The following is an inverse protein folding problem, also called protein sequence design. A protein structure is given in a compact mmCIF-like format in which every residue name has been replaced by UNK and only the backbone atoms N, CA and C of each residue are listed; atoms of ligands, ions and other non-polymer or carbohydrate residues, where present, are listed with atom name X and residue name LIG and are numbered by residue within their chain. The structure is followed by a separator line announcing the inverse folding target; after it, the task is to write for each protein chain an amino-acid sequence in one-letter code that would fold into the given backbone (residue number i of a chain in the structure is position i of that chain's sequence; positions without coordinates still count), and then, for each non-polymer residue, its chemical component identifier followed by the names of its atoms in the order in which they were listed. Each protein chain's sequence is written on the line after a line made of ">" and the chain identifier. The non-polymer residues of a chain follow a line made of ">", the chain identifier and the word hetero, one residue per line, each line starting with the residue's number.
data_IF_978132025335
#
_entry.id   IF_978132025335
#
_cell.length_a   1.000
_cell.length_b   1.000
_cell.length_c   1.000
_cell.angle_alpha   90.00
_cell.angle_beta   90.00
_cell.angle_gamma   90.00
#
_symmetry.space_group_name_H-M   'P 1'
#
loop_
_entity.id
_entity.type
_entity.pdbx_description
1 polymer ?
#
# COMPACT_ATOMS: atom_id res chain seq x y z
N UNK A 1 -9.44 78.76 9.94
CA UNK A 1 -10.39 77.55 9.85
C UNK A 1 -10.04 76.14 9.99
N UNK A 2 -9.41 75.49 11.20
CA UNK A 2 -9.09 74.51 11.54
C UNK A 2 -9.23 73.14 10.97
N UNK A 3 -8.55 72.07 11.20
CA UNK A 3 -8.98 70.99 9.97
C UNK A 3 -10.18 69.85 11.05
N UNK A 4 -10.26 69.01 10.07
CA UNK A 4 -10.64 67.88 10.20
C UNK A 4 -10.34 66.42 9.45
N UNK A 5 -10.03 65.78 10.75
CA UNK A 5 -9.20 64.31 9.82
C UNK A 5 -10.04 63.14 9.95
N UNK A 6 -9.91 62.16 9.23
CA UNK A 6 -10.23 60.88 9.55
C UNK A 6 -9.81 59.92 8.71
N UNK A 7 -9.15 59.25 8.76
CA UNK A 7 -9.02 57.49 9.31
C UNK A 7 -8.59 56.77 8.38
N UNK A 8 -7.44 56.09 7.64
CA UNK A 8 -6.65 54.58 8.01
C UNK A 8 -7.30 53.58 6.87
N UNK A 9 -6.26 53.52 5.95
CA UNK A 9 -6.06 51.98 6.12
C UNK A 9 -5.02 51.72 5.18
N UNK A 10 -3.73 51.69 5.45
CA UNK A 10 -2.69 50.68 4.49
C UNK A 10 -3.06 49.58 4.14
N UNK A 11 -3.12 49.28 2.88
CA UNK A 11 -3.57 48.17 2.55
C UNK A 11 -2.24 47.98 2.35
N UNK A 12 -1.25 46.66 3.05
CA UNK A 12 -0.04 46.18 3.32
C UNK A 12 -0.31 45.40 1.79
N UNK A 13 1.29 45.32 1.42
CA UNK A 13 1.56 44.32 0.32
C UNK A 13 1.21 42.67 0.45
N UNK A 14 0.90 42.35 -0.54
CA UNK A 14 1.24 40.97 -1.25
C UNK A 14 1.61 40.65 -2.25
N UNK A 15 3.51 40.41 -2.58
CA UNK A 15 4.57 40.55 -3.45
C UNK A 15 4.42 39.03 -4.31
N UNK A 16 3.28 38.14 -3.52
CA UNK A 16 3.08 36.34 -3.94
C UNK A 16 2.37 35.77 -4.16
N UNK A 17 1.93 36.47 -6.02
CA UNK A 17 1.19 35.54 -6.94
C UNK A 17 1.95 34.75 -6.94
N UNK A 18 1.54 33.71 -6.28
CA UNK A 18 1.66 31.45 -6.47
C UNK A 18 0.56 31.43 -7.04
N UNK A 19 0.06 31.18 -8.40
CA UNK A 19 0.83 30.36 -9.04
C UNK A 19 -0.11 29.35 -9.37
N UNK A 20 -0.71 29.09 -9.94
CA UNK A 20 -1.35 27.91 -10.83
C UNK A 20 -1.49 26.65 -10.05
N UNK A 21 -2.74 26.52 -9.49
CA UNK A 21 -3.26 25.21 -8.61
C UNK A 21 -3.33 24.00 -9.88
N UNK A 22 -2.11 24.03 -10.56
CA UNK A 22 -1.73 23.06 -10.88
C UNK A 22 -1.54 21.66 -10.09
N UNK A 23 -2.60 20.82 -10.66
CA UNK A 23 -2.37 19.47 -9.88
C UNK A 23 -1.19 18.87 -10.92
N UNK A 24 -0.03 18.93 -9.31
CA UNK A 24 1.38 18.37 -9.60
C UNK A 24 0.61 16.90 -9.83
N UNK A 25 0.74 16.93 -11.11
CA UNK A 25 0.85 15.30 -11.64
C UNK A 25 2.32 14.76 -11.09
N UNK A 26 2.72 14.64 -9.89
CA UNK A 26 3.37 13.29 -9.55
C UNK A 26 3.38 12.12 -10.59
N UNK A 27 4.01 12.43 -11.43
CA UNK A 27 3.84 10.86 -12.01
C UNK A 27 4.62 9.60 -11.07
N UNK A 28 3.42 9.14 -10.41
CA UNK A 28 3.70 8.23 -9.80
C UNK A 28 4.20 6.95 -10.65
N UNK A 29 5.36 6.55 -10.41
CA UNK A 29 6.13 5.61 -10.82
C UNK A 29 5.67 4.28 -10.40
N UNK A 30 4.31 3.69 -10.45
CA UNK A 30 4.68 2.29 -10.79
C UNK A 30 4.85 1.54 -10.95
N UNK A 31 5.24 0.24 -10.44
CA UNK A 31 5.42 -1.29 -11.86
C UNK A 31 3.82 -1.35 -12.29
N UNK A 32 4.14 -1.73 -13.40
CA UNK A 32 3.05 -2.29 -14.25
C UNK A 32 2.79 -3.74 -13.49
N UNK A 33 1.57 -3.98 -13.31
CA UNK A 33 1.24 -5.21 -12.97
C UNK A 33 0.27 -6.24 -13.71
N UNK A 34 0.08 -5.43 -15.13
CA UNK A 34 -0.25 -6.09 -15.77
C UNK A 34 0.73 -6.69 -16.86
N UNK A 35 1.86 -7.03 -16.26
CA UNK A 35 3.30 -7.20 -16.96
C UNK A 35 4.36 -7.93 -15.96
N UNK A 36 3.85 -7.39 -15.05
CA UNK A 36 5.33 -8.24 -13.22
C UNK A 36 4.47 -8.01 -12.17
N UNK A 37 4.49 -9.37 -11.55
CA UNK A 37 4.14 -9.59 -10.58
C UNK A 37 4.24 -8.59 -9.21
N UNK A 38 3.92 -7.72 -8.66
CA UNK A 38 4.00 -6.94 -7.41
C UNK A 38 5.34 -8.10 -6.37
N UNK A 39 6.19 -7.63 -5.55
CA UNK A 39 7.02 -8.01 -4.73
C UNK A 39 6.04 -8.61 -4.19
N UNK A 40 7.49 -9.94 -3.84
CA UNK A 40 6.66 -11.12 -3.06
C UNK A 40 6.53 -10.64 -1.62
N UNK A 41 5.79 -11.12 -0.78
CA UNK A 41 4.74 -10.78 1.23
C UNK A 41 5.92 -11.28 1.58
N UNK A 42 6.99 -12.07 1.54
CA UNK A 42 8.16 -12.05 2.25
C UNK A 42 9.22 -10.99 2.58
N UNK A 43 9.04 -10.23 0.96
CA UNK A 43 10.19 -9.09 1.22
C UNK A 43 9.10 -7.96 2.41
N UNK A 44 10.91 -8.07 3.15
CA UNK A 44 10.51 -7.02 4.50
C UNK A 44 10.62 -6.06 3.65
N UNK A 45 10.03 -4.78 4.12
CA UNK A 45 10.08 -3.33 3.91
C UNK A 45 10.15 -2.59 5.06
N UNK A 46 10.76 -2.08 5.87
CA UNK A 46 10.94 -1.36 7.16
C UNK A 46 10.39 -2.58 8.26
N UNK A 47 10.72 -3.60 8.09
CA UNK A 47 10.40 -4.91 9.24
C UNK A 47 9.26 -5.34 8.77
N UNK A 48 8.15 -4.67 7.84
CA UNK A 48 7.18 -5.26 7.62
C UNK A 48 7.01 -6.12 6.51
N UNK A 49 6.13 -7.27 6.90
CA UNK A 49 6.18 -8.25 5.76
C UNK A 49 4.89 -7.77 5.15
N UNK A 50 4.44 -7.86 4.06
CA UNK A 50 3.01 -7.67 2.62
C UNK A 50 3.67 -6.03 2.25
N UNK A 51 3.97 -5.06 3.50
CA UNK A 51 4.15 -3.92 2.75
C UNK A 51 4.67 -3.65 1.33
N UNK A 52 5.89 -4.10 0.94
CA UNK A 52 5.99 -3.93 -0.02
C UNK A 52 5.47 -4.48 -1.37
N UNK A 53 4.53 -5.56 -1.07
CA UNK A 53 3.75 -5.82 -2.47
C UNK A 53 2.30 -4.56 -2.17
N UNK A 54 1.83 -4.10 -1.15
CA UNK A 54 0.93 -3.86 -0.50
C UNK A 54 1.02 -2.13 -1.37
N UNK A 55 1.96 -1.32 -1.46
CA UNK A 55 3.12 -0.32 -2.00
C UNK A 55 2.46 -0.41 -3.63
N UNK A 56 3.28 -1.90 -3.75
CA UNK A 56 3.51 -1.81 -5.28
C UNK A 56 2.16 -2.05 -6.31
N UNK A 57 1.08 -2.23 -5.47
CA UNK A 57 -0.24 -2.36 -5.76
C UNK A 57 -0.81 -1.31 -5.66
N UNK A 58 -0.71 -0.67 -4.86
CA UNK A 58 -1.42 0.90 -4.34
C UNK A 58 -0.45 1.84 -5.29
N UNK A 59 0.75 2.02 -5.98
CA UNK A 59 1.14 2.69 -6.52
C UNK A 59 0.64 2.80 -8.42
N UNK A 60 0.45 0.96 -8.32
CA UNK A 60 -0.05 0.41 -9.42
C UNK A 60 -1.44 0.82 -9.92
N UNK A 61 -2.28 1.02 -8.95
CA UNK A 61 -3.79 1.57 -8.54
C UNK A 61 -3.46 2.92 -9.32
N UNK A 62 -2.99 3.45 -8.37
CA UNK A 62 -2.72 5.23 -8.93
C UNK A 62 -2.38 5.40 -10.14
N UNK A 63 -1.30 4.81 -10.38
CA UNK A 63 -0.98 4.69 -12.33
C UNK A 63 -1.57 4.57 -13.03
N UNK A 64 -2.94 3.55 -12.47
CA UNK A 64 -4.06 2.77 -13.88
C UNK A 64 -3.57 1.64 -13.93
N UNK A 65 -2.46 1.24 -13.94
CA UNK A 65 -2.03 -0.29 -14.28
C UNK A 65 -1.80 -1.73 -13.33
N UNK A 66 -2.88 -1.69 -12.22
CA UNK A 66 -3.20 -2.37 -11.09
C UNK A 66 -3.30 -4.05 -11.87
N UNK A 67 -4.13 -4.32 -13.21
CA UNK A 67 -4.51 -5.22 -14.04
C UNK A 67 -5.22 -6.02 -13.47
N UNK A 68 -4.97 -7.11 -12.98
CA UNK A 68 -5.95 -7.87 -12.46
C UNK A 68 -6.01 -7.78 -10.66
N UNK A 69 -4.78 -7.28 -10.19
CA UNK A 69 -5.04 -7.13 -8.77
C UNK A 69 -5.46 -6.14 -7.88
N UNK A 70 -5.76 -6.45 -6.88
CA UNK A 70 -7.07 -5.36 -6.21
C UNK A 70 -6.81 -5.10 -4.87
N UNK A 71 -6.29 -3.76 -4.96
CA UNK A 71 -5.57 -2.66 -3.46
C UNK A 71 -6.90 -3.12 -2.43
N UNK A 72 -6.51 -2.99 -1.27
CA UNK A 72 -6.99 -3.16 -0.03
C UNK A 72 -7.77 -4.75 -0.09
N UNK A 73 -7.24 -5.68 -0.13
CA UNK A 73 -7.43 -7.00 -0.64
C UNK A 73 -7.72 -7.43 1.49
N UNK A 74 -7.86 -8.50 1.79
CA UNK A 74 -7.87 -9.17 3.28
C UNK A 74 -6.55 -9.12 3.67
N UNK A 75 -5.31 -9.19 2.54
CA UNK A 75 -3.85 -9.87 2.82
C UNK A 75 -3.54 -8.08 3.39
N UNK A 76 -3.95 -7.28 2.43
CA UNK A 76 -3.53 -5.62 3.21
C UNK A 76 -3.85 -5.32 4.06
N UNK A 77 -5.20 -5.86 4.31
CA UNK A 77 -6.18 -5.62 5.48
C UNK A 77 -5.41 -6.21 7.13
N UNK A 78 -4.66 -7.34 6.49
CA UNK A 78 -3.81 -7.82 8.11
C UNK A 78 -2.49 -6.64 8.40
N UNK A 79 -1.95 -6.12 7.13
CA UNK A 79 -1.26 -5.21 7.74
C UNK A 79 -1.91 -3.85 8.39
N UNK A 80 -3.07 -3.64 7.65
CA UNK A 80 -3.66 -2.48 7.62
C UNK A 80 -4.20 -2.60 9.49
N UNK A 81 -4.84 -3.83 9.88
CA UNK A 81 -5.17 -4.02 11.31
C UNK A 81 -4.55 -4.05 12.25
N UNK A 82 -3.02 -4.42 11.70
CA UNK A 82 -2.04 -4.36 12.68
C UNK A 82 -1.41 -3.07 13.66
N UNK A 83 -1.78 -2.15 12.47
CA UNK A 83 -1.21 -0.73 12.96
C UNK A 83 -2.61 0.41 12.98
N UNK A 84 -3.66 -0.25 12.88
CA UNK A 84 -5.25 0.32 12.91
C UNK A 84 -5.16 1.77 11.98
N UNK A 85 -4.39 1.15 10.65
CA UNK A 85 -4.45 2.92 9.91
C UNK A 85 -5.72 1.83 8.49
N UNK A 86 -5.93 3.07 7.71
CA UNK A 86 -6.83 2.68 6.47
C UNK A 86 -6.21 2.61 5.56
N UNK A 87 -6.68 1.91 4.36
CA UNK A 87 -6.25 1.96 2.91
C UNK A 87 -6.22 3.02 2.32
N UNK A 88 -7.28 3.49 2.86
CA UNK A 88 -7.29 4.79 1.97
C UNK A 88 -6.37 6.01 2.33
N UNK A 89 -6.02 6.12 3.50
CA UNK A 89 -4.52 6.82 3.95
C UNK A 89 -3.56 6.68 3.54
N UNK A 90 -3.26 5.20 3.32
CA UNK A 90 -2.27 4.65 2.87
C UNK A 90 -2.05 5.17 0.99
N UNK A 91 -3.30 5.14 0.86
CA UNK A 91 -3.88 5.56 -0.53
C UNK A 91 -2.98 6.67 -0.90
N UNK A 92 -3.51 7.41 0.13
CA UNK A 92 -3.45 9.22 -0.04
C UNK A 92 -1.98 9.12 -0.05
N UNK A 93 -1.18 8.59 0.65
CA UNK A 93 0.21 8.55 0.81
C UNK A 93 1.13 8.76 -0.36
N UNK A 94 0.60 7.34 -0.81
CA UNK A 94 1.15 7.01 -2.38
C UNK A 94 0.84 7.75 -3.22
N UNK A 95 -0.14 8.26 -3.54
CA UNK A 95 -0.71 9.50 -3.85
C UNK A 95 0.25 10.92 -4.01
N UNK A 96 0.75 11.35 -3.16
CA UNK A 96 1.58 12.20 -2.73
C UNK A 96 2.90 12.29 -3.41
N UNK A 97 3.13 10.79 -3.78
CA UNK A 97 4.58 10.26 -4.54
C UNK A 97 5.25 9.72 -3.44
N UNK A 98 4.85 9.18 -2.31
CA UNK A 98 5.83 8.71 -0.91
C UNK A 98 6.23 7.45 -1.48
N UNK A 99 8.11 7.63 -1.32
CA UNK A 99 9.03 6.67 -1.80
C UNK A 99 8.52 5.54 -0.51
N UNK A 100 9.43 4.27 -0.82
CA UNK A 100 9.08 2.83 0.19
C UNK A 100 9.79 3.38 1.67
N UNK A 101 10.89 3.92 1.53
CA UNK A 101 10.94 4.59 2.94
C UNK A 101 9.91 5.61 3.73
N UNK A 102 9.73 7.12 3.52
CA UNK A 102 8.33 7.35 3.32
C UNK A 102 7.16 6.97 3.63
N UNK A 103 7.06 5.69 3.07
CA UNK A 103 5.59 4.85 3.42
C UNK A 103 6.04 4.20 4.84
N UNK A 104 7.23 3.77 5.22
CA UNK A 104 7.58 2.70 6.40
C UNK A 104 7.59 3.94 7.59
N UNK A 105 8.00 5.38 7.35
CA UNK A 105 8.39 6.06 8.26
C UNK A 105 6.84 6.89 8.21
N UNK A 106 6.34 7.16 7.66
CA UNK A 106 4.65 7.04 7.77
C UNK A 106 3.94 6.23 8.96
N UNK A 107 3.94 4.82 7.99
CA UNK A 107 3.29 3.62 9.04
C UNK A 107 4.04 3.62 10.52
N UNK A 108 5.01 3.78 10.55
CA UNK A 108 5.99 3.87 12.04
C UNK A 108 4.83 4.75 12.91
N UNK A 109 5.21 6.34 12.38
CA UNK A 109 3.94 6.88 13.15
C UNK A 109 2.88 7.24 12.79
N UNK A 110 2.06 6.29 12.36
CA UNK A 110 0.33 6.21 12.04
C UNK A 110 0.02 4.88 12.83
N UNK A 111 -1.23 5.64 13.01
CA UNK A 111 -1.93 4.40 13.79
C UNK A 111 -1.27 3.86 15.22
N UNK A 112 -1.44 2.30 15.44
CA UNK A 112 -1.14 1.70 16.75
C UNK A 112 0.54 1.83 16.74
N UNK A 113 1.09 2.28 17.99
CA UNK A 113 2.63 2.31 18.28
C UNK A 113 2.63 0.71 18.05
N UNK A 114 3.41 0.14 17.61
CA UNK A 114 4.15 -1.14 17.26
C UNK A 114 6.02 -0.78 17.47
N UNK A 115 5.98 -1.59 18.13
CA UNK A 115 7.69 -2.17 18.59
C UNK A 115 8.29 -2.45 16.88
N UNK A 116 9.71 -2.36 16.59
CA UNK A 116 10.55 -3.08 15.44
C UNK A 116 10.29 -4.67 15.78
N UNK A 117 10.31 -5.16 17.24
CA UNK A 117 10.13 -6.86 17.79
C UNK A 117 8.70 -6.85 17.21
N UNK A 118 7.82 -6.28 17.60
CA UNK A 118 6.02 -6.70 17.62
C UNK A 118 6.12 -6.62 16.01
N UNK A 119 6.53 -6.10 15.26
CA UNK A 119 6.34 -5.51 13.61
C UNK A 119 7.16 -6.96 13.23
N UNK A 120 8.36 -7.58 13.67
CA UNK A 120 9.08 -8.51 13.15
C UNK A 120 8.76 -10.10 13.42
N UNK A 121 8.03 -9.95 14.78
CA UNK A 121 7.18 -11.30 15.15
C UNK A 121 5.80 -11.14 14.01
N UNK A 122 5.09 -10.17 14.43
CA UNK A 122 3.84 -10.62 13.44
C UNK A 122 4.42 -10.80 11.78
N UNK A 123 5.25 -10.13 11.40
CA UNK A 123 5.67 -10.56 10.36
C UNK A 123 6.22 -12.16 10.02
N UNK A 124 6.80 -12.81 10.81
CA UNK A 124 7.06 -13.86 11.08
C UNK A 124 5.91 -14.75 11.49
N UNK A 125 4.64 -14.83 12.17
CA UNK A 125 3.35 -14.96 12.28
C UNK A 125 2.68 -14.91 11.19
N UNK A 126 2.57 -13.79 10.61
CA UNK A 126 1.67 -13.86 9.30
C UNK A 126 2.25 -14.74 7.95
N UNK A 127 3.61 -14.92 7.77
CA UNK A 127 4.46 -15.36 7.19
C UNK A 127 4.42 -17.24 7.22
N UNK A 128 4.31 -17.52 8.30
CA UNK A 128 3.82 -18.73 8.37
C UNK A 128 1.86 -19.05 8.64
N UNK A 129 1.79 -18.32 8.64
CA UNK A 129 -0.21 -18.29 8.41
C UNK A 129 -0.22 -18.56 7.17
N UNK A 130 -1.84 -19.30 7.46
CA UNK A 130 -2.23 -20.09 6.38
C UNK A 130 -3.39 -19.70 6.39
N UNK A 131 -4.60 -18.91 5.01
CA UNK A 131 -5.28 -18.71 4.71
C UNK A 131 -6.42 -20.23 4.78
N UNK A 132 -6.15 -21.06 4.90
CA UNK A 132 -6.44 -22.62 5.18
C UNK A 132 -7.51 -22.47 6.53
N UNK A 133 -6.38 -22.08 7.67
CA UNK A 133 -6.81 -21.57 9.04
C UNK A 133 -7.41 -20.66 9.47
N UNK A 134 -8.22 -20.05 8.32
CA UNK A 134 -9.85 -18.75 8.07
C UNK A 134 -10.63 -19.24 7.71
N UNK A 135 -12.04 -19.79 8.56
CA UNK A 135 -12.98 -20.62 8.21
C UNK A 135 -13.62 -19.73 7.26
N UNK A 136 -13.59 -18.27 6.97
CA UNK A 136 -14.40 -17.63 5.69
C UNK A 136 -13.41 -17.33 4.29
N UNK A 137 -12.19 -17.96 4.57
CA UNK A 137 -11.43 -18.04 3.32
C UNK A 137 -10.81 -19.36 3.15
N UNK A 138 -10.85 -20.24 3.56
CA UNK A 138 -10.58 -21.58 3.27
C UNK A 138 -10.96 -21.92 2.47
N UNK A 139 -12.25 -21.96 1.75
CA UNK A 139 -12.62 -22.65 0.67
C UNK A 139 -12.33 -22.45 -0.07
N UNK A 140 -11.73 -20.44 -0.49
CA UNK A 140 -11.15 -20.02 -1.87
C UNK A 140 -10.10 -20.46 -1.72
N UNK A 141 -9.51 -20.49 -0.85
CA UNK A 141 -7.77 -21.21 -1.00
C UNK A 141 -7.56 -22.09 -0.99
N UNK A 142 -8.49 -23.00 -0.78
CA UNK A 142 -8.67 -24.47 -1.31
C UNK A 142 -8.64 -24.75 -2.65
N UNK A 143 -9.54 -23.63 -3.09
CA UNK A 143 -9.74 -24.08 -4.54
C UNK A 143 -8.49 -23.10 -5.08
N UNK A 144 -8.54 -22.02 -4.84
CA UNK A 144 -6.71 -21.78 -5.84
C UNK A 144 -5.84 -22.56 -5.58
N UNK A 145 -5.46 -23.19 -4.19
CA UNK A 145 -4.32 -24.19 -4.53
C UNK A 145 -4.30 -25.30 -5.03
N UNK A 146 -5.59 -25.85 -5.44
CA UNK A 146 -5.82 -26.79 -6.13
C UNK A 146 -6.00 -26.32 -7.42
N UNK A 147 -6.01 -25.67 -8.30
CA UNK A 147 -5.94 -25.04 -9.75
C UNK A 147 -4.34 -24.73 -9.76
N UNK A 148 -3.56 -24.73 -8.90
CA UNK A 148 -2.25 -24.48 -8.92
C UNK A 148 -1.12 -26.10 -8.70
N UNK A 149 -2.25 -26.93 -8.01
CA UNK A 149 -1.66 -28.30 -7.81
C UNK A 149 -1.22 -28.51 -6.75
N UNK A 150 -1.27 -27.56 -5.51
CA UNK A 150 -0.43 -27.64 -4.38
C UNK A 150 -1.30 -27.52 -3.38
N UNK A 151 -0.90 -28.21 -2.48
CA UNK A 151 -1.22 -29.21 -1.11
C UNK A 151 -2.31 -27.67 0.11
N UNK A 152 -3.17 -27.53 0.05
CA UNK A 152 -3.96 -26.35 0.74
C UNK A 152 -3.28 -26.31 2.43
N UNK A 153 -3.50 -27.56 2.57
CA UNK A 153 -3.39 -27.97 4.32
C UNK A 153 -1.69 -27.89 4.38
N UNK A 154 -0.66 -27.74 3.24
CA UNK A 154 0.82 -27.56 3.90
C UNK A 154 1.38 -26.28 3.20
N UNK A 155 0.22 -25.38 2.23
CA UNK A 155 0.94 -24.23 1.66
C UNK A 155 0.40 -23.24 2.49
N UNK A 156 1.68 -22.29 2.59
CA UNK A 156 0.99 -20.95 3.26
C UNK A 156 0.41 -20.28 2.75
N UNK A 157 -0.30 -18.91 3.14
CA UNK A 157 -0.63 -17.48 1.86
C UNK A 157 0.55 -17.48 1.03
N UNK A 158 1.90 -17.00 1.65
CA UNK A 158 2.31 -16.65 1.30
C UNK A 158 3.32 -17.48 0.00
N UNK A 159 3.17 -18.66 0.28
CA UNK A 159 3.88 -19.36 -1.19
C UNK A 159 2.82 -19.54 -2.04
N UNK A 160 1.24 -19.65 -2.05
CA UNK A 160 0.75 -19.78 -2.87
C UNK A 160 0.33 -18.57 -3.87
N UNK A 161 0.16 -17.48 -3.08
CA UNK A 161 0.63 -16.32 -3.69
C UNK A 161 1.84 -16.20 -4.60
N UNK A 162 3.15 -16.41 -4.11
CA UNK A 162 4.02 -16.31 -5.02
C UNK A 162 4.21 -17.33 -5.97
N UNK A 163 3.63 -18.75 -6.03
CA UNK A 163 3.30 -19.55 -6.91
C UNK A 163 2.15 -19.04 -8.15
N UNK A 164 1.04 -18.68 -7.09
CA UNK A 164 0.18 -17.80 -8.19
C UNK A 164 0.42 -16.68 -9.35
N UNK A 165 1.12 -15.69 -8.70
CA UNK A 165 1.91 -14.73 -9.33
C UNK A 165 2.75 -14.98 -10.81
N UNK A 166 3.44 -16.02 -10.39
CA UNK A 166 4.42 -16.89 -10.91
C UNK A 166 3.59 -17.61 -12.55
N UNK A 167 2.75 -18.46 -11.89
CA UNK A 167 2.11 -18.74 -12.90
C UNK A 167 1.13 -17.65 -13.52
N UNK A 168 0.40 -17.04 -13.23
CA UNK A 168 -0.40 -16.00 -13.71
C UNK A 168 0.57 -15.25 -15.04
N UNK A 169 1.80 -14.90 -14.27
CA UNK A 169 2.70 -13.39 -15.22
C UNK A 169 3.70 -14.30 -16.81
N UNK A 170 3.37 -15.69 -15.85
CA UNK A 170 4.31 -17.06 -16.69
C UNK A 170 3.52 -17.14 -17.80
N UNK A 171 2.53 -16.87 -17.99
CA UNK A 171 1.27 -17.00 -18.42
C UNK A 171 0.70 -15.99 -19.68
N UNK A 172 1.30 -14.78 -19.01
CA UNK A 172 1.39 -13.26 -19.60
C UNK A 172 1.88 -13.22 -20.49
N UNK A 173 3.48 -14.06 -20.52
CA UNK A 173 4.42 -14.07 -21.40
C UNK A 173 5.16 -14.99 -22.26
N UNK A 174 3.89 -15.57 -22.52
CA UNK A 174 4.24 -16.59 -23.56
C UNK A 174 3.14 -16.41 -24.78
#
# INVERSE_FOLDING_TARGET
>A
MEPGGAKNRQRATDPFGLGDSGSMNRKITGKDLTREAPRSPRIRVGGYAILGRTIDKCRALVAGNIGEYHFDCPLDNMLFGLKGVKGDDFKAQIEQGASDQEMVEWLNQSGEKKTPEEIKRWAKEVEASSLYNDPEKRDFFVEETRKLGLDSAKTTTFEWLEIDDRVSHAQQAA
#
